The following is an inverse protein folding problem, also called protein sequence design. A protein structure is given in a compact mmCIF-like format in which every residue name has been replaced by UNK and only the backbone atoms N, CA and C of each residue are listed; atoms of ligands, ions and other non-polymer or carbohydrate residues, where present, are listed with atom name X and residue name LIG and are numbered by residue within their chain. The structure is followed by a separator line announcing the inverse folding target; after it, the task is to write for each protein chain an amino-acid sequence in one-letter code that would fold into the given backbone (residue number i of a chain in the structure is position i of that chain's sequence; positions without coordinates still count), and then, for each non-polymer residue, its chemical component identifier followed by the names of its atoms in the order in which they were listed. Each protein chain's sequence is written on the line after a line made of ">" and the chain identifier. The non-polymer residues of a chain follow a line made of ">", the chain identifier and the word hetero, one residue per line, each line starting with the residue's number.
data_IF_649547332584
#
_entry.id   IF_649547332584
#
_cell.length_a   1.000
_cell.length_b   1.000
_cell.length_c   1.000
_cell.angle_alpha   90.00
_cell.angle_beta   90.00
_cell.angle_gamma   90.00
#
_symmetry.space_group_name_H-M   'P 1'
#
loop_
_entity.id
_entity.type
_entity.pdbx_description
1 polymer ?
#
# COMPACT_ATOMS: atom_id res chain seq x y z
N UNK A 1 -2.10 -3.58 17.01
CA UNK A 1 -2.29 -1.96 16.85
C UNK A 1 -4.06 -2.30 17.32
N UNK A 2 -4.25 -1.38 18.34
CA UNK A 2 -5.56 -1.14 18.78
C UNK A 2 -5.92 0.35 17.86
N UNK A 3 -7.04 0.31 17.60
CA UNK A 3 -7.51 1.63 17.07
C UNK A 3 -7.33 3.02 17.95
N UNK A 4 -7.49 2.93 18.84
CA UNK A 4 -6.51 3.62 19.17
C UNK A 4 -5.31 4.84 19.13
N UNK A 5 -4.29 3.36 18.97
CA UNK A 5 -2.95 3.79 17.85
C UNK A 5 -3.16 4.15 16.86
N UNK A 6 -3.84 3.62 16.21
CA UNK A 6 -3.72 4.24 14.76
C UNK A 6 -4.44 5.86 14.76
N UNK A 7 -4.96 5.97 15.76
CA UNK A 7 -5.88 7.19 15.72
C UNK A 7 -4.90 8.08 16.51
N UNK A 8 -4.17 7.74 17.34
CA UNK A 8 -2.73 8.84 17.43
C UNK A 8 -1.72 9.23 17.08
N UNK A 9 -1.34 8.11 15.76
CA UNK A 9 -0.70 8.45 14.94
C UNK A 9 -0.77 8.97 13.80
N UNK A 10 -2.27 8.61 13.05
CA UNK A 10 -2.15 9.60 12.16
C UNK A 10 -2.71 11.20 12.45
N UNK A 11 -2.47 12.59 11.49
CA UNK A 11 -2.42 13.65 11.92
C UNK A 11 -4.14 14.36 11.76
N UNK A 12 -5.00 13.50 11.08
CA UNK A 12 -6.31 13.75 10.93
C UNK A 12 -7.11 12.51 10.05
N UNK A 13 -8.26 12.33 10.95
CA UNK A 13 -9.34 11.83 10.03
C UNK A 13 -9.86 11.43 8.54
N UNK A 14 -10.12 10.30 8.16
CA UNK A 14 -10.46 10.38 6.53
C UNK A 14 -11.81 11.02 6.90
N UNK A 15 -11.80 12.13 5.77
CA UNK A 15 -12.59 12.92 5.56
C UNK A 15 -13.82 12.71 4.96
N UNK A 16 -14.97 13.41 5.52
CA UNK A 16 -16.81 12.19 5.19
C UNK A 16 -16.78 12.39 3.38
N UNK A 17 -16.21 13.47 2.67
CA UNK A 17 -16.44 13.57 1.96
C UNK A 17 -15.93 12.70 0.97
N UNK A 18 -14.39 11.96 1.29
CA UNK A 18 -14.21 11.15 0.39
C UNK A 18 -14.43 10.08 0.93
N UNK A 19 -15.22 9.22 2.04
CA UNK A 19 -16.12 8.22 2.46
C UNK A 19 -17.13 8.36 1.35
N UNK A 20 -17.72 9.55 1.05
CA UNK A 20 -19.01 9.14 -0.01
C UNK A 20 -18.57 9.09 -1.49
N UNK A 21 -17.64 9.73 -1.96
CA UNK A 21 -17.26 9.77 -3.15
C UNK A 21 -16.51 8.41 -3.44
N UNK A 22 -15.68 7.81 -2.52
CA UNK A 22 -15.22 6.26 -2.57
C UNK A 22 -16.84 5.70 -2.61
N UNK A 23 -17.96 5.44 -2.17
CA UNK A 23 -18.92 4.33 -2.10
C UNK A 23 -19.63 4.96 -3.43
N UNK A 24 -19.58 5.99 -3.93
CA UNK A 24 -20.50 6.37 -5.52
C UNK A 24 -19.55 5.49 -6.77
N UNK A 25 -17.98 5.31 -6.61
CA UNK A 25 -17.48 4.27 -7.67
C UNK A 25 -16.97 3.49 -6.58
N UNK A 26 -17.64 2.36 -6.38
CA UNK A 26 -16.86 1.44 -6.09
C UNK A 26 -15.97 0.36 -6.90
N UNK A 27 -15.96 0.19 -8.17
CA UNK A 27 -14.93 0.13 -9.16
C UNK A 27 -13.72 0.25 -9.43
N UNK A 28 -13.94 2.03 -8.98
CA UNK A 28 -12.64 2.54 -9.07
C UNK A 28 -11.58 2.53 -7.85
N UNK A 29 -12.16 2.39 -6.40
CA UNK A 29 -11.98 2.25 -5.47
C UNK A 29 -10.99 0.34 -5.05
N UNK A 30 -11.75 -0.01 -5.64
CA UNK A 30 -11.08 -1.83 -6.29
C UNK A 30 -9.80 -2.09 -7.13
N UNK A 31 -9.70 -1.02 -7.95
CA UNK A 31 -9.07 -1.01 -9.31
C UNK A 31 -7.52 -0.38 -8.69
N UNK A 32 -7.92 0.71 -8.07
CA UNK A 32 -6.81 1.54 -7.37
C UNK A 32 -6.50 0.65 -5.93
N UNK A 33 -7.37 -0.30 -5.20
CA UNK A 33 -6.86 -0.94 -3.77
C UNK A 33 -6.20 -1.98 -4.38
N UNK A 34 -6.45 -2.77 -5.51
CA UNK A 34 -5.51 -3.90 -6.19
C UNK A 34 -4.65 -2.90 -6.35
N UNK A 35 -4.03 -2.25 -7.15
CA UNK A 35 -2.80 -1.67 -7.54
C UNK A 35 -1.92 -1.28 -6.13
N UNK A 36 -2.41 -0.68 -5.05
CA UNK A 36 -1.88 -0.82 -4.15
C UNK A 36 -1.12 -1.75 -3.49
N UNK A 37 -2.12 -3.00 -3.60
CA UNK A 37 -1.45 -4.11 -3.14
C UNK A 37 -0.13 -4.99 -3.46
N UNK A 38 -0.18 -4.60 -5.22
CA UNK A 38 0.84 -4.63 -6.06
C UNK A 38 1.69 -3.74 -5.46
N UNK A 39 1.73 -2.57 -5.20
CA UNK A 39 3.04 -1.67 -5.39
C UNK A 39 3.29 -1.94 -3.70
N UNK A 40 2.55 -1.97 -2.44
CA UNK A 40 3.24 -2.47 -1.76
C UNK A 40 3.47 -3.73 -1.69
N UNK A 41 3.51 -4.81 -2.09
CA UNK A 41 4.79 -5.95 -2.43
C UNK A 41 5.81 -5.63 -2.72
N UNK A 42 6.41 -4.61 -3.93
CA UNK A 42 7.12 -4.51 -4.93
C UNK A 42 7.59 -3.63 -4.20
N UNK A 43 7.15 -2.72 -3.24
CA UNK A 43 7.72 -1.72 -2.41
C UNK A 43 9.16 -2.74 -1.23
N UNK A 44 8.35 -3.74 -0.64
CA UNK A 44 8.88 -4.76 0.05
C UNK A 44 9.73 -5.47 -0.47
N UNK A 45 9.89 -5.88 -1.27
CA UNK A 45 11.21 -6.52 -2.51
C UNK A 45 12.04 -5.55 -2.76
N UNK A 46 11.21 -4.29 -3.34
CA UNK A 46 12.86 -3.74 -3.60
C UNK A 46 13.54 -3.47 -2.28
N UNK A 47 12.79 -3.37 -0.94
CA UNK A 47 14.03 -3.25 0.51
C UNK A 47 14.41 -4.91 0.20
N UNK A 48 13.99 -5.74 0.17
CA UNK A 48 14.96 -7.13 -0.22
C UNK A 48 16.35 -6.98 -0.57
N UNK A 49 16.06 -6.38 -2.04
CA UNK A 49 17.21 -6.20 -2.65
C UNK A 49 18.33 -4.88 -2.28
N UNK A 50 17.71 -3.85 -1.68
CA UNK A 50 18.56 -2.53 -1.30
C UNK A 50 19.46 -3.17 0.31
N UNK A 51 18.75 -3.85 0.60
CA UNK A 51 19.67 -4.28 1.85
C UNK A 51 19.44 -5.91 2.14
N UNK A 52 20.56 -6.46 1.62
CA UNK A 52 20.41 -7.87 1.40
C UNK A 52 20.93 -8.47 2.94
N UNK A 53 21.89 -8.03 3.19
CA UNK A 53 22.37 -8.13 4.86
C UNK A 53 21.85 -8.13 5.98
N UNK A 54 20.59 -7.23 5.99
CA UNK A 54 20.04 -7.00 6.87
C UNK A 54 18.31 -8.18 7.22
N UNK A 55 19.47 -9.29 7.42
CA UNK A 55 18.63 -10.50 8.06
C UNK A 55 17.17 -10.03 8.64
N UNK A 56 17.05 -9.73 9.58
CA UNK A 56 16.15 -8.86 10.29
C UNK A 56 14.67 -8.41 9.00
N UNK A 57 15.56 -7.31 8.42
CA UNK A 57 14.36 -6.62 7.46
C UNK A 57 14.01 -7.49 6.35
N UNK A 58 14.48 -8.68 5.64
CA UNK A 58 14.93 -9.56 4.79
C UNK A 58 14.21 -10.45 5.03
N UNK A 59 13.78 -10.92 6.57
CA UNK A 59 12.38 -12.01 7.14
C UNK A 59 11.08 -11.46 7.19
N UNK A 60 11.34 -9.94 7.18
CA UNK A 60 9.98 -8.92 7.21
C UNK A 60 9.56 -8.98 6.28
N UNK A 61 9.76 -8.30 5.21
CA UNK A 61 9.29 -8.02 3.95
C UNK A 61 9.40 -8.73 3.09
N UNK A 62 10.43 -9.78 3.19
CA UNK A 62 9.39 -11.39 2.84
C UNK A 62 8.43 -11.94 3.08
N UNK A 63 8.19 -11.84 4.14
CA UNK A 63 6.68 -12.19 4.91
C UNK A 63 5.60 -11.00 4.57
N UNK A 64 5.84 -9.65 4.63
CA UNK A 64 5.06 -8.95 4.04
C UNK A 64 4.50 -8.84 2.66
N UNK A 65 5.40 -8.94 1.39
CA UNK A 65 5.39 -9.16 0.09
C UNK A 65 4.45 -10.15 0.01
N UNK A 66 4.65 -11.42 0.65
CA UNK A 66 3.92 -12.66 0.08
C UNK A 66 2.17 -12.13 0.49
N UNK A 67 2.18 -11.44 1.97
CA UNK A 67 0.98 -11.27 2.30
C UNK A 67 0.04 -10.21 1.70
N UNK A 68 1.02 -9.15 0.97
CA UNK A 68 0.00 -8.24 0.37
C UNK A 68 0.04 -9.04 -1.32
N UNK A 69 0.83 -9.89 -1.91
CA UNK A 69 0.30 -10.45 -3.14
C UNK A 69 -1.07 -11.39 -2.87
N UNK A 70 -1.39 -11.83 -1.40
CA UNK A 70 -2.27 -12.42 -1.59
C UNK A 70 -3.63 -11.52 -0.94
N UNK A 71 -3.36 -10.50 -0.67
CA UNK A 71 -4.66 -9.58 -0.72
C UNK A 71 -4.69 -8.71 -1.75
N UNK A 72 -3.80 -9.09 -3.22
CA UNK A 72 -4.16 -8.46 -4.28
C UNK A 72 -4.50 -9.52 -4.96
N UNK A 73 -4.66 -11.02 -4.65
CA UNK A 73 -5.22 -12.05 -5.39
C UNK A 73 -6.57 -11.73 -4.77
N UNK A 74 -6.95 -11.65 -3.43
CA UNK A 74 -8.28 -11.34 -2.77
C UNK A 74 -9.26 -10.34 -3.40
N UNK A 75 -8.67 -9.50 -3.68
CA UNK A 75 -8.89 -8.16 -4.77
C UNK A 75 -9.44 -8.53 -5.73
N UNK A 76 -8.76 -9.31 -6.81
CA UNK A 76 -8.63 -9.47 -7.94
C UNK A 76 -10.23 -10.59 -8.07
N UNK A 77 -10.02 -11.43 -7.32
CA UNK A 77 -11.26 -12.10 -6.51
C UNK A 77 -12.32 -11.67 -6.45
N UNK A 78 -12.98 -10.81 -6.07
CA UNK A 78 -13.73 -9.76 -5.47
C UNK A 78 -14.28 -8.91 -6.77
N UNK A 79 -13.12 -8.52 -7.30
CA UNK A 79 -13.40 -7.66 -8.77
C UNK A 79 -13.94 -8.45 -9.57
N UNK A 80 -13.77 -9.71 -9.96
CA UNK A 80 -14.50 -10.95 -11.05
C UNK A 80 -15.07 -11.16 -10.49
N UNK A 81 -15.91 -11.33 -9.41
CA UNK A 81 -17.47 -11.71 -8.56
C UNK A 81 -18.15 -10.40 -9.25
N UNK A 82 -17.77 -9.40 -9.32
CA UNK A 82 -18.53 -8.15 -9.40
C UNK A 82 -18.55 -7.33 -11.00
N UNK A 83 -17.85 -8.31 -11.60
CA UNK A 83 -17.49 -7.90 -13.19
C UNK A 83 -17.17 -6.55 -13.31
N UNK A 84 -16.37 -6.34 -12.66
CA UNK A 84 -14.75 -5.32 -12.86
C UNK A 84 -13.88 -5.90 -13.47
N UNK A 85 -13.05 -5.02 -14.56
CA UNK A 85 -12.12 -4.61 -15.16
C UNK A 85 -10.95 -4.39 -14.23
N UNK A 86 -9.85 -5.14 -14.43
CA UNK A 86 -8.80 -4.97 -13.84
C UNK A 86 -7.98 -3.91 -14.99
N UNK A 87 -8.18 -2.63 -15.08
CA UNK A 87 -7.07 -1.33 -15.96
C UNK A 87 -6.40 -0.75 -15.04
N UNK A 88 -5.72 -0.16 -15.79
CA UNK A 88 -4.50 0.98 -15.45
C UNK A 88 -5.04 1.59 -15.06
N UNK A 89 -4.81 2.51 -13.75
CA UNK A 89 -4.96 3.91 -13.01
C UNK A 89 -3.39 4.42 -13.12
N UNK A 90 -3.49 5.98 -13.16
CA UNK A 90 -2.77 6.86 -13.10
C UNK A 90 -2.24 6.68 -11.30
N UNK A 91 -0.69 6.48 -10.89
CA UNK A 91 -0.74 6.77 -9.39
C UNK A 91 -1.00 7.68 -9.07
N UNK A 92 -1.91 7.87 -7.45
CA UNK A 92 -1.93 9.03 -7.02
C UNK A 92 -0.49 9.59 -6.55
N UNK A 93 -0.85 10.51 -5.95
CA UNK A 93 0.47 11.74 -5.52
C UNK A 93 0.65 11.50 -3.96
N UNK A 94 -0.12 10.28 -3.56
CA UNK A 94 0.15 10.22 -2.03
C UNK A 94 1.80 9.60 -1.76
N UNK A 95 2.10 8.26 -2.19
CA UNK A 95 3.23 7.92 -1.71
C UNK A 95 4.22 8.15 -2.37
N UNK A 96 4.18 8.84 -3.32
CA UNK A 96 5.52 9.67 -3.91
C UNK A 96 5.79 10.85 -3.07
N UNK A 97 4.24 11.95 -3.01
CA UNK A 97 4.53 12.96 -1.54
C UNK A 97 5.27 12.47 -0.70
N UNK A 98 4.87 11.43 0.20
CA UNK A 98 5.55 10.88 1.19
C UNK A 98 6.85 10.24 1.07
N UNK A 99 7.20 9.85 0.04
CA UNK A 99 9.05 9.55 -0.44
C UNK A 99 9.55 10.39 -0.68
N UNK A 100 9.19 12.03 -1.20
CA UNK A 100 10.12 13.22 -0.86
C UNK A 100 9.99 13.67 0.26
N UNK A 101 9.93 13.37 1.33
CA UNK A 101 10.38 13.16 3.23
C UNK A 101 11.39 12.62 3.44
N UNK A 102 11.83 11.08 2.83
CA UNK A 102 12.59 9.85 2.87
C UNK A 102 14.35 11.21 2.65
N UNK A 103 15.09 10.85 3.54
CA UNK A 103 16.52 11.29 3.65
C UNK A 103 17.04 10.34 2.68
N UNK A 104 18.17 10.69 2.13
CA UNK A 104 18.85 10.50 0.77
C UNK A 104 20.10 9.30 0.70
N UNK A 105 20.52 9.80 2.27
CA UNK A 105 21.88 9.23 2.88
C UNK A 105 21.78 8.17 3.61
N UNK A 106 22.53 7.12 3.93
CA UNK A 106 22.72 6.56 4.92
C UNK A 106 23.01 6.89 6.46
N UNK A 107 23.25 6.18 7.29
CA UNK A 107 21.77 4.61 7.37
C UNK A 107 20.39 5.23 7.80
N UNK A 108 20.12 6.83 7.63
CA UNK A 108 19.15 7.69 8.12
C UNK A 108 17.84 7.22 6.66
N UNK A 109 18.34 6.57 5.89
CA UNK A 109 17.36 6.43 4.74
C UNK A 109 16.71 5.58 4.49
N UNK A 110 17.10 4.48 5.50
CA UNK A 110 15.99 3.15 5.91
C UNK A 110 15.21 3.44 7.20
N UNK A 111 15.30 4.89 7.78
CA UNK A 111 15.00 5.30 8.87
C UNK A 111 13.66 5.91 8.87
#
# INVERSE_FOLDING_TARGET
>A
MNDHDVKNFLGAPTPQAWITAAAADLPLILVDHAHCEKKAASSAINLLFRYPENALLVNRMSRLAREELRHFEQVLKLMKKRDIGYRHLTPSRYAEGLRKHARTHEPVRLV
#
